data_IF_278152927923
#
_entry.id   IF_278152927923
#
_cell.length_a   1.000
_cell.length_b   1.000
_cell.length_c   1.000
_cell.angle_alpha   90.00
_cell.angle_beta   90.00
_cell.angle_gamma   90.00
#
_symmetry.space_group_name_H-M   'P 1'
#
loop_
_entity.id
_entity.type
_entity.pdbx_description
1 polymer ?
#
# COMPACT_ATOMS: atom_id res chain seq x y z
N UNK A 1 18.47 2.12 28.01
CA UNK A 1 16.89 2.92 28.09
C UNK A 1 16.41 1.85 26.83
N UNK A 2 15.46 1.30 27.21
CA UNK A 2 14.21 0.79 26.57
C UNK A 2 13.18 2.22 25.76
N UNK A 3 13.53 2.16 25.06
CA UNK A 3 12.40 2.95 23.81
C UNK A 3 11.04 2.56 23.87
N UNK A 4 9.89 3.30 23.80
CA UNK A 4 8.39 2.19 24.02
C UNK A 4 8.65 2.22 22.62
N UNK A 5 7.80 1.32 22.24
CA UNK A 5 7.49 0.29 21.00
C UNK A 5 7.21 1.63 20.01
N UNK A 6 6.24 2.11 20.29
CA UNK A 6 5.49 3.11 19.49
C UNK A 6 6.47 4.48 18.94
N UNK A 7 7.36 4.38 19.83
CA UNK A 7 8.88 5.78 19.43
C UNK A 7 9.16 4.85 18.14
N UNK A 8 9.44 3.84 18.23
CA UNK A 8 10.55 2.96 17.36
C UNK A 8 9.82 3.13 16.43
N UNK A 9 8.41 2.15 16.73
CA UNK A 9 7.68 2.57 14.97
C UNK A 9 7.29 3.50 14.21
N UNK A 10 7.10 4.84 15.03
CA UNK A 10 7.15 6.18 14.43
C UNK A 10 8.21 6.76 13.62
N UNK A 11 9.74 6.27 14.17
CA UNK A 11 10.75 6.21 13.41
C UNK A 11 10.57 5.27 12.64
N UNK A 12 10.75 4.04 12.53
CA UNK A 12 10.60 3.54 10.90
C UNK A 12 9.50 3.37 9.89
N UNK A 13 8.50 3.72 10.09
CA UNK A 13 7.10 4.06 9.70
C UNK A 13 7.62 5.07 8.40
N UNK A 14 8.56 6.04 8.08
CA UNK A 14 8.70 6.82 7.10
C UNK A 14 9.48 6.14 5.76
N UNK A 15 10.39 5.15 6.41
CA UNK A 15 11.32 4.28 5.62
C UNK A 15 10.50 3.44 5.17
N UNK A 16 9.72 2.68 5.79
CA UNK A 16 8.82 1.52 5.08
C UNK A 16 8.39 1.23 4.11
N UNK A 17 7.37 2.68 3.32
CA UNK A 17 7.19 2.74 2.04
C UNK A 17 8.57 2.58 0.74
N UNK A 18 10.01 2.60 1.08
CA UNK A 18 10.87 3.08 -0.24
C UNK A 18 11.04 1.32 -0.12
N UNK A 19 11.02 0.41 0.87
CA UNK A 19 10.75 -1.17 0.82
C UNK A 19 9.82 -2.00 0.18
N UNK A 20 8.61 -1.00 0.84
CA UNK A 20 7.51 -1.37 -0.40
C UNK A 20 7.67 -1.29 -1.93
N UNK A 21 7.73 -0.38 -2.35
CA UNK A 21 7.79 0.74 -3.42
C UNK A 21 8.88 -0.09 -4.41
N UNK A 22 10.82 -0.22 -3.57
CA UNK A 22 11.12 -1.04 -4.46
C UNK A 22 10.73 -2.63 -4.81
N UNK A 23 10.19 -3.57 -3.53
CA UNK A 23 9.43 -4.64 -3.93
C UNK A 23 7.89 -4.74 -5.30
N UNK A 24 7.57 -3.33 -5.22
CA UNK A 24 6.52 -3.70 -6.60
C UNK A 24 7.46 -3.57 -7.98
N UNK A 25 8.41 -2.65 -7.57
CA UNK A 25 9.64 -2.11 -9.31
C UNK A 25 9.92 -3.18 -9.34
N UNK A 26 10.51 -4.43 -8.19
CA UNK A 26 11.08 -6.14 -8.32
C UNK A 26 10.01 -6.85 -9.17
N UNK A 27 8.35 -6.73 -8.78
CA UNK A 27 7.45 -7.22 -9.50
C UNK A 27 7.30 -6.92 -10.53
N UNK A 28 7.46 -5.79 -10.87
CA UNK A 28 7.24 -5.25 -12.27
C UNK A 28 8.29 -6.19 -13.55
N UNK A 29 9.31 -5.67 -13.40
CA UNK A 29 10.86 -5.90 -13.67
C UNK A 29 10.62 -7.66 -13.79
N UNK A 30 10.37 -8.24 -12.96
CA UNK A 30 10.07 -10.08 -12.76
C UNK A 30 9.02 -10.61 -14.00
N UNK A 31 7.85 -9.15 -13.90
CA UNK A 31 6.38 -9.68 -14.59
C UNK A 31 5.68 -10.19 -13.91
N UNK A 32 5.60 -10.37 -12.40
CA UNK A 32 4.48 -10.73 -11.78
C UNK A 32 3.76 -9.63 -11.23
N UNK A 33 2.20 -10.42 -10.86
CA UNK A 33 1.43 -9.47 -9.90
C UNK A 33 0.48 -8.22 -10.72
N UNK A 34 0.53 -8.83 -12.35
CA UNK A 34 -0.53 -7.96 -13.28
C UNK A 34 -1.78 -7.86 -12.80
N UNK A 35 -2.36 -6.58 -12.92
CA UNK A 35 -3.75 -6.73 -12.76
C UNK A 35 -4.64 -7.30 -13.72
N UNK A 36 -5.89 -6.39 -13.91
CA UNK A 36 -7.20 -6.68 -14.46
C UNK A 36 -7.00 -6.90 -16.12
N UNK A 37 -7.85 -7.59 -16.93
CA UNK A 37 -7.50 -6.66 -18.40
C UNK A 37 -7.96 -5.80 -18.28
N UNK A 38 -7.30 -4.78 -19.23
CA UNK A 38 -8.08 -3.39 -19.00
C UNK A 38 -8.13 -2.85 -20.62
N UNK A 39 -8.56 -1.76 -20.90
CA UNK A 39 -8.34 -0.92 -22.18
C UNK A 39 -8.10 0.41 -22.21
N UNK A 40 -7.40 1.03 -21.21
CA UNK A 40 -6.76 2.27 -20.74
C UNK A 40 -5.83 2.12 -21.99
N UNK A 41 -5.45 3.80 -21.77
CA UNK A 41 -4.83 3.39 -22.94
C UNK A 41 -3.18 3.59 -22.54
N UNK A 42 -2.56 2.97 -21.43
CA UNK A 42 -1.33 3.31 -20.51
C UNK A 42 -1.55 1.24 -20.12
N UNK A 43 -2.59 0.51 -20.84
CA UNK A 43 -2.16 -1.01 -20.31
C UNK A 43 -1.35 -1.55 -21.14
N UNK A 44 -0.77 -2.45 -20.15
CA UNK A 44 0.45 -3.29 -20.99
C UNK A 44 0.24 -3.94 -21.39
N UNK A 45 0.46 -5.23 -22.89
CA UNK A 45 0.46 -6.31 -23.17
C UNK A 45 1.59 -7.18 -22.85
N UNK A 46 1.70 -8.29 -22.90
CA UNK A 46 2.85 -9.40 -22.40
C UNK A 46 2.85 -10.29 -23.44
N UNK A 47 4.14 -10.62 -23.82
CA UNK A 47 4.38 -11.51 -24.45
C UNK A 47 4.32 -12.85 -24.37
N UNK A 48 3.21 -13.68 -24.91
CA UNK A 48 2.60 -14.79 -24.85
C UNK A 48 3.82 -15.96 -24.47
N UNK A 49 5.27 -16.01 -25.00
CA UNK A 49 6.29 -17.14 -25.26
C UNK A 49 6.70 -16.98 -24.00
N UNK A 50 6.58 -15.68 -22.44
CA UNK A 50 7.21 -15.41 -21.65
C UNK A 50 5.77 -15.87 -20.64
N UNK A 51 4.93 -15.15 -21.08
CA UNK A 51 3.86 -15.47 -19.81
C UNK A 51 2.42 -16.23 -20.31
N UNK A 52 2.97 -17.16 -20.66
CA UNK A 52 1.57 -17.91 -21.65
C UNK A 52 0.09 -18.34 -20.28
N UNK A 53 0.40 -17.79 -19.12
CA UNK A 53 -0.71 -17.64 -18.14
C UNK A 53 -2.06 -16.87 -18.57
N UNK A 54 -1.12 -15.65 -18.99
CA UNK A 54 -1.59 -14.55 -19.45
C UNK A 54 -2.34 -14.30 -20.72
N UNK A 55 -2.52 -15.58 -21.22
CA UNK A 55 -2.82 -15.48 -23.04
C UNK A 55 -3.47 -17.13 -23.08
N UNK A 56 -4.42 -17.58 -21.97
CA UNK A 56 -4.78 -18.87 -21.53
C UNK A 56 -6.31 -18.14 -22.09
N UNK A 57 -6.79 -18.50 -23.52
CA UNK A 57 -7.66 -18.70 -23.91
C UNK A 57 -7.94 -17.64 -25.38
N UNK A 58 -6.46 -16.76 -25.59
CA UNK A 58 -6.38 -16.54 -26.88
C UNK A 58 -6.13 -17.19 -27.93
N UNK A 59 -6.28 -16.89 -29.42
CA UNK A 59 -5.67 -17.86 -30.23
C UNK A 59 -4.29 -18.51 -29.83
N UNK A 60 -3.94 -19.74 -30.37
CA UNK A 60 -2.88 -20.36 -30.62
C UNK A 60 -1.68 -19.46 -31.13
N UNK A 61 -1.87 -18.89 -31.99
CA UNK A 61 -1.02 -17.77 -32.72
C UNK A 61 -0.47 -16.66 -32.12
N UNK A 62 -1.40 -15.85 -30.86
CA UNK A 62 -1.58 -14.76 -30.37
C UNK A 62 0.05 -14.74 -30.41
N UNK A 63 0.72 -13.60 -30.44
CA UNK A 63 2.23 -13.25 -29.80
C UNK A 63 2.26 -12.57 -28.37
N UNK A 64 0.74 -11.90 -27.94
CA UNK A 64 0.46 -10.95 -27.12
C UNK A 64 -0.47 -11.07 -26.25
N UNK A 65 -0.55 -11.11 -25.01
CA UNK A 65 -2.10 -11.11 -23.93
C UNK A 65 -3.04 -10.30 -24.20
N UNK A 66 -4.09 -9.93 -23.74
CA UNK A 66 -4.90 -8.83 -24.02
C UNK A 66 -4.45 -7.66 -22.82
N UNK A 67 -4.32 -6.25 -22.96
CA UNK A 67 -3.85 -5.47 -22.49
C UNK A 67 -4.17 -5.65 -20.87
N UNK A 68 -3.54 -5.12 -20.18
CA UNK A 68 -3.28 -5.16 -18.26
C UNK A 68 -3.14 -4.09 -17.62
N UNK A 69 -3.79 -3.46 -16.26
CA UNK A 69 -3.15 -3.04 -15.59
C UNK A 69 -1.99 -3.11 -15.20
N UNK A 70 -0.91 -2.36 -14.94
CA UNK A 70 0.56 -2.83 -14.44
C UNK A 70 0.13 -1.78 -13.20
N UNK A 71 -0.23 -2.52 -12.15
CA UNK A 71 -0.48 -2.56 -10.94
C UNK A 71 0.50 -2.70 -10.02
N UNK A 72 1.62 -3.04 -10.58
CA UNK A 72 2.70 -3.19 -9.63
C UNK A 72 3.44 -1.46 -9.52
N UNK A 73 3.02 -0.80 -10.81
CA UNK A 73 3.47 0.54 -10.68
C UNK A 73 2.82 1.78 -9.75
N UNK A 74 1.23 1.22 -10.01
CA UNK A 74 0.43 2.00 -9.07
C UNK A 74 0.74 1.73 -8.11
N UNK A 75 0.67 0.74 -7.26
CA UNK A 75 1.39 0.23 -6.18
C UNK A 75 2.63 1.28 -5.67
N UNK A 76 3.52 1.04 -6.05
CA UNK A 76 4.88 1.54 -6.51
C UNK A 76 5.04 3.21 -6.27
N UNK A 77 3.57 3.54 -6.57
CA UNK A 77 3.17 4.82 -6.78
C UNK A 77 2.42 5.37 -5.89
N UNK A 78 1.52 5.02 -5.03
CA UNK A 78 0.82 5.22 -4.17
C UNK A 78 1.98 4.31 -2.55
N UNK A 79 1.82 2.87 -2.83
CA UNK A 79 2.62 2.37 -1.54
C UNK A 79 3.62 2.75 -0.90
N UNK A 80 4.59 3.22 -2.63
CA UNK A 80 6.09 3.42 -2.20
C UNK A 80 6.07 5.00 -2.12
N UNK A 81 5.78 5.63 -3.14
CA UNK A 81 6.19 7.00 -3.21
C UNK A 81 5.19 8.11 -2.83
N UNK A 82 4.44 8.07 -3.03
CA UNK A 82 3.37 8.97 -2.20
C UNK A 82 3.46 8.80 -0.57
N UNK A 83 3.27 7.56 -0.09
CA UNK A 83 3.12 7.15 1.13
C UNK A 83 4.42 7.75 1.81
N UNK A 84 5.27 7.51 1.18
CA UNK A 84 6.65 8.28 1.49
C UNK A 84 6.49 9.75 1.76
N UNK A 85 6.67 10.30 0.86
CA UNK A 85 6.40 11.65 0.80
C UNK A 85 5.28 12.19 1.93
N UNK A 86 3.75 11.85 2.20
CA UNK A 86 2.98 11.92 3.25
C UNK A 86 4.14 11.50 4.36
N UNK A 87 4.34 10.86 4.54
CA UNK A 87 4.96 10.55 6.28
C UNK A 87 6.31 11.07 6.13
N UNK A 88 6.87 11.60 5.77
CA UNK A 88 8.51 12.17 5.10
C UNK A 88 7.76 13.46 5.87
N UNK A 89 6.75 14.31 4.94
CA UNK A 89 5.99 15.65 5.38
C UNK A 89 5.66 16.19 6.75
N UNK A 90 4.84 14.72 7.18
CA UNK A 90 4.16 14.43 8.45
C UNK A 90 5.20 14.66 9.40
N UNK A 91 6.14 13.78 9.78
CA UNK A 91 7.15 13.53 10.65
C UNK A 91 8.17 14.50 10.44
N UNK A 92 8.54 15.56 9.88
CA UNK A 92 9.14 16.89 9.56
C UNK A 92 8.81 17.64 11.06
N UNK A 93 7.57 17.64 11.59
CA UNK A 93 7.31 18.13 12.80
C UNK A 93 7.32 17.55 14.25
N UNK A 94 7.57 17.86 14.97
CA UNK A 94 7.69 17.24 16.29
C UNK A 94 5.92 16.34 16.33
N UNK A 95 5.48 15.15 16.37
CA UNK A 95 4.52 13.99 16.48
C UNK A 95 4.30 13.66 17.70
N UNK A 96 3.01 13.55 17.87
CA UNK A 96 2.51 12.82 19.37
C UNK A 96 3.18 11.07 19.31
N UNK A 97 3.16 10.56 20.01
CA UNK A 97 3.82 9.38 19.89
C UNK A 97 2.36 8.48 19.31
N UNK A 98 2.23 7.38 18.19
CA UNK A 98 1.98 6.64 17.58
C UNK A 98 0.98 7.50 16.38
N UNK A 99 1.61 8.84 16.27
CA UNK A 99 0.78 9.56 15.27
C UNK A 99 1.10 9.52 13.93
N UNK A 100 2.49 9.20 13.69
CA UNK A 100 2.97 8.81 12.24
C UNK A 100 2.90 7.34 12.39
N UNK A 101 2.78 6.56 13.27
CA UNK A 101 2.56 4.67 12.49
C UNK A 101 0.99 4.38 12.56
N UNK A 102 -0.17 5.52 13.08
CA UNK A 102 -1.44 5.70 12.87
C UNK A 102 -1.79 6.42 11.19
N UNK A 103 -1.04 7.27 10.97
CA UNK A 103 -0.95 8.04 9.53
C UNK A 103 -0.73 6.85 8.65
N UNK A 104 0.24 6.09 8.98
CA UNK A 104 0.78 5.14 7.86
C UNK A 104 -0.57 4.00 7.56
N UNK A 105 -0.45 3.41 8.59
CA UNK A 105 -1.62 2.36 8.76
C UNK A 105 -3.13 3.04 7.74
N UNK A 106 -3.38 4.15 7.83
CA UNK A 106 -4.82 4.89 7.30
C UNK A 106 -4.15 4.96 6.17
N UNK A 107 -3.28 5.53 5.39
CA UNK A 107 -2.43 6.02 4.15
C UNK A 107 -2.41 4.73 3.48
N UNK A 108 -1.88 3.85 4.06
CA UNK A 108 -1.23 2.58 3.45
C UNK A 108 -3.13 1.75 3.50
N UNK A 109 -3.76 1.56 4.36
CA UNK A 109 -4.83 1.17 3.60
C UNK A 109 -5.90 1.50 2.63
N UNK A 110 -5.61 2.89 2.56
CA UNK A 110 -6.56 3.42 1.49
C UNK A 110 -6.08 2.82 0.21
N UNK A 111 -4.40 3.39 -0.16
CA UNK A 111 -4.38 3.22 -1.36
C UNK A 111 -4.21 1.46 -1.32
N UNK A 112 -3.56 0.71 -0.60
CA UNK A 112 -3.89 -0.90 -0.89
C UNK A 112 -5.74 -1.46 -1.43
N UNK A 113 -6.58 -0.66 -0.68
CA UNK A 113 -8.11 -0.66 -1.13
C UNK A 113 -8.20 -0.71 -2.13
N UNK A 114 -7.81 0.73 -2.89
CA UNK A 114 -7.82 1.36 -4.11
C UNK A 114 -7.28 0.11 -4.87
N UNK A 115 -6.10 0.39 -5.06
CA UNK A 115 -5.52 -0.50 -6.11
C UNK A 115 -5.86 -2.00 -5.94
N UNK A 116 -6.45 -2.52 -5.10
CA UNK A 116 -7.20 -3.56 -5.33
C UNK A 116 -8.60 -3.77 -5.97
N UNK A 117 -9.43 -2.56 -6.07
CA UNK A 117 -9.96 -2.65 -7.33
C UNK A 117 -9.71 -3.23 -8.71
N UNK A 118 -8.26 -2.93 -8.73
CA UNK A 118 -7.53 -2.78 -10.51
C UNK A 118 -6.75 -4.07 -10.41
N UNK A 119 -6.64 -5.29 -9.59
CA UNK A 119 -6.18 -6.23 -9.63
C UNK A 119 -6.76 -6.99 -9.53
N UNK A 120 -6.31 -8.60 -10.40
CA UNK A 120 -7.33 -9.97 -10.28
C UNK A 120 -7.30 -10.29 -8.94
N UNK A 121 -8.30 -10.91 -8.16
CA UNK A 121 -8.61 -11.54 -6.92
C UNK A 121 -7.65 -12.44 -7.17
N UNK A 122 -7.31 -13.22 -5.55
CA UNK A 122 -6.80 -14.37 -5.84
C UNK A 122 -6.80 -15.42 -6.07
N UNK A 123 -6.66 -16.48 -6.83
CA UNK A 123 -7.33 -17.36 -7.97
C UNK A 123 -7.63 -18.37 -6.79
N UNK A 124 -7.39 -18.58 -5.49
CA UNK A 124 -7.90 -19.84 -4.84
C UNK A 124 -8.85 -18.97 -4.44
N UNK A 125 -9.56 -18.07 -3.66
CA UNK A 125 -10.31 -17.10 -2.80
C UNK A 125 -11.38 -16.53 -3.72
N UNK A 126 -10.85 -15.78 -5.12
CA UNK A 126 -12.00 -14.95 -6.56
C UNK A 126 -12.77 -13.85 -4.63
N UNK A 127 -13.68 -13.58 -5.21
CA UNK A 127 -14.84 -12.24 -4.63
C UNK A 127 -15.11 -12.86 -3.50
N UNK A 128 -15.06 -12.63 -2.31
CA UNK A 128 -15.48 -13.33 -1.09
C UNK A 128 -17.20 -12.65 -1.11
N UNK A 129 -17.52 -11.97 -1.85
CA UNK A 129 -18.82 -11.35 -1.55
C UNK A 129 -19.57 -10.11 -2.09
N UNK A 130 -20.77 -9.69 -3.13
CA UNK A 130 -21.10 -8.67 -3.67
C UNK A 130 -20.21 -8.83 -4.90
N UNK A 131 -19.31 -9.81 -5.53
CA UNK A 131 -18.80 -9.55 -6.42
C UNK A 131 -17.52 -8.89 -6.79
N UNK A 132 -17.33 -8.12 -6.03
CA UNK A 132 -15.91 -7.13 -6.02
C UNK A 132 -15.20 -6.74 -4.82
N UNK A 133 -15.81 -7.81 -3.51
CA UNK A 133 -15.45 -7.59 -2.35
C UNK A 133 -13.89 -8.90 -2.20
N UNK A 134 -12.56 -8.27 -2.26
CA UNK A 134 -11.70 -8.96 -2.15
C UNK A 134 -10.90 -9.81 -0.79
N UNK A 135 -10.28 -10.55 -0.62
CA UNK A 135 -9.71 -10.72 0.71
C UNK A 135 -8.73 -9.36 1.03
N UNK A 136 -8.28 -8.91 0.59
CA UNK A 136 -7.06 -7.75 0.25
C UNK A 136 -7.66 -7.18 1.11
N UNK A 137 -9.19 -6.33 0.25
CA UNK A 137 -9.88 -5.44 0.81
C UNK A 137 -10.39 -5.66 2.51
N UNK A 138 -10.67 -6.71 2.65
CA UNK A 138 -10.95 -6.85 3.78
C UNK A 138 -9.82 -6.50 4.80
N UNK A 139 -8.92 -7.16 4.89
CA UNK A 139 -7.68 -7.52 5.44
C UNK A 139 -7.39 -5.88 5.63
N UNK A 140 -7.51 -4.80 4.48
CA UNK A 140 -7.81 -3.52 4.93
C UNK A 140 -8.25 -2.93 6.17
N UNK A 141 -9.43 -3.25 6.33
CA UNK A 141 -10.96 -2.67 7.36
C UNK A 141 -10.53 -3.09 8.43
N UNK A 142 -9.41 -3.65 9.32
CA UNK A 142 -8.76 -3.74 10.34
C UNK A 142 -7.40 -2.55 10.43
N UNK A 143 -6.55 -2.68 9.94
CA UNK A 143 -5.85 -2.18 9.33
C UNK A 143 -6.53 -0.43 9.55
N UNK A 144 -7.24 0.37 8.97
CA UNK A 144 -8.11 1.51 8.95
C UNK A 144 -8.33 1.79 10.23
N UNK A 145 -8.86 0.56 10.64
CA UNK A 145 -9.57 1.25 12.48
C UNK A 145 -8.82 1.12 13.47
N UNK A 146 -7.55 0.19 13.80
CA UNK A 146 -6.42 0.48 14.35
C UNK A 146 -5.49 1.68 14.26
N UNK A 147 -5.09 2.25 12.25
CA UNK A 147 -4.55 3.29 12.47
C UNK A 147 -5.41 4.81 12.60
N UNK A 148 -6.95 4.65 12.65
CA UNK A 148 -8.19 5.76 13.14
C UNK A 148 -7.46 5.56 14.84
N UNK A 149 -7.93 4.79 15.45
CA UNK A 149 -7.14 4.32 16.66
C UNK A 149 -6.54 5.23 17.41
N UNK A 150 -4.66 4.84 16.87
CA UNK A 150 -3.55 5.46 16.79
C UNK A 150 -4.23 6.51 16.79
N UNK A 151 -4.30 7.41 15.96
CA UNK A 151 -4.42 8.82 15.94
C UNK A 151 -5.39 9.40 16.76
N UNK A 152 -6.67 8.55 16.53
CA UNK A 152 -7.25 9.65 18.11
C UNK A 152 -6.31 9.34 19.12
N UNK A 153 -5.54 8.23 19.75
CA UNK A 153 -5.24 8.11 20.95
C UNK A 153 -3.99 8.94 21.03
N UNK A 154 -3.12 9.55 20.21
CA UNK A 154 -1.76 10.14 19.80
C UNK A 154 -2.77 11.29 20.51
N UNK A 155 -3.49 11.94 19.36
CA UNK A 155 -4.25 13.25 19.68
C UNK A 155 -4.63 13.69 21.19
N UNK A 156 -5.05 12.86 21.65
CA UNK A 156 -5.99 12.45 22.90
C UNK A 156 -5.16 12.61 24.25
N UNK A 157 -3.89 11.72 24.17
CA UNK A 157 -2.79 11.83 24.65
C UNK A 157 -1.93 12.89 24.58
N UNK A 158 -1.63 14.01 23.66
CA UNK A 158 -1.13 15.17 23.56
C UNK A 158 -1.42 16.39 24.30
N UNK A 159 -2.54 15.97 24.88
CA UNK A 159 -2.56 17.46 26.33
C UNK A 159 -1.76 17.20 27.11
N UNK A 160 -0.24 16.79 27.34
CA UNK A 160 0.28 17.00 28.92
C UNK A 160 1.74 16.80 28.67
N UNK A 161 2.36 17.72 27.74
CA UNK A 161 4.03 17.59 28.12
C UNK A 161 4.17 19.13 28.60
N UNK A 162 4.03 19.36 29.88
CA UNK A 162 4.03 20.94 30.82
C UNK A 162 5.85 21.38 29.98
N UNK A 163 5.61 22.36 29.29
CA UNK A 163 6.97 23.32 28.94
C UNK A 163 8.14 23.24 30.26
N UNK A 164 9.36 22.51 30.05
CA UNK A 164 10.47 22.62 30.57
C UNK A 164 10.01 24.34 31.25
N UNK A 165 10.05 24.67 32.04
CA UNK A 165 10.70 25.60 32.91
C UNK A 165 12.28 25.82 32.92
N UNK A 166 13.02 26.10 32.28
CA UNK A 166 13.58 26.50 32.53
C UNK A 166 14.44 27.17 33.58
N UNK A 167 14.75 26.28 34.93
CA UNK A 167 15.38 27.06 35.33
C UNK A 167 17.24 27.66 35.47
N UNK A 168 17.14 29.03 35.36
CA UNK A 168 18.92 29.66 35.58
C UNK A 168 19.57 28.90 36.61
#
# INVERSE_FOLDING_TARGET
SQRPFFAVADFLAPLVPVGLGAGRIGNFVNGELWGAPTTVPWGMQLPCLRFPEHCAGLPADALLSLARHPSQLYEAALEGLLLFLILWVYSSRPRPTMAVSGLFLVCYGLFRFSVELVRLPDAHLGYLAFGWLTMGQLLTLPMLAAGLLLLALAHRGGKAAPARSGSA
#
